data_IF_249716597154
#
_entry.id   IF_249716597154
#
_cell.length_a   1.000
_cell.length_b   1.000
_cell.length_c   1.000
_cell.angle_alpha   90.00
_cell.angle_beta   90.00
_cell.angle_gamma   90.00
#
_symmetry.space_group_name_H-M   'P 1'
#
loop_
_entity.id
_entity.type
_entity.pdbx_description
1 polymer ?
#
# COMPACT_ATOMS: atom_id res chain seq x y z
N UNK A 1 -30.57 -8.05 19.60
CA UNK A 1 -29.20 -7.49 18.88
C UNK A 1 -28.97 -8.56 18.09
N UNK A 2 -28.67 -8.04 16.55
CA UNK A 2 -27.93 -8.45 15.88
C UNK A 2 -26.86 -8.52 16.03
N UNK A 3 -26.52 -10.20 15.86
CA UNK A 3 -24.68 -10.38 15.97
C UNK A 3 -24.02 -10.24 14.87
N UNK A 4 -22.82 -9.86 14.49
CA UNK A 4 -21.99 -9.52 13.37
C UNK A 4 -21.65 -10.81 12.63
N UNK A 5 -21.67 -10.86 11.60
CA UNK A 5 -21.38 -12.29 10.97
C UNK A 5 -19.41 -11.45 11.00
N UNK A 6 -18.66 -12.77 11.21
CA UNK A 6 -17.27 -12.82 11.41
C UNK A 6 -16.58 -12.87 10.11
N UNK A 7 -16.19 -11.22 9.25
CA UNK A 7 -15.66 -11.31 8.16
C UNK A 7 -15.10 -9.53 8.12
N UNK A 8 -14.83 -9.14 7.27
CA UNK A 8 -13.77 -7.77 7.15
C UNK A 8 -15.11 -6.88 7.22
N UNK A 9 -15.77 -6.72 7.41
CA UNK A 9 -16.99 -6.10 7.59
C UNK A 9 -16.92 -5.80 8.98
N UNK A 10 -17.46 -6.50 9.85
CA UNK A 10 -17.43 -6.93 11.15
C UNK A 10 -16.54 -6.59 11.77
N UNK A 11 -15.18 -6.92 11.42
CA UNK A 11 -13.59 -6.53 12.20
C UNK A 11 -13.71 -4.76 11.93
N UNK A 12 -13.98 -3.83 10.70
CA UNK A 12 -14.13 -2.85 10.92
C UNK A 12 -15.32 -1.84 11.62
N UNK A 13 -16.52 -2.41 11.98
CA UNK A 13 -16.98 -2.25 12.38
C UNK A 13 -16.79 -2.41 14.30
N UNK A 14 -16.36 -3.36 14.63
CA UNK A 14 -15.75 -3.81 15.67
C UNK A 14 -14.75 -2.45 16.35
N UNK A 15 -13.54 -2.77 15.43
CA UNK A 15 -12.58 -1.50 15.24
C UNK A 15 -12.90 -0.07 15.75
N UNK A 16 -14.01 0.49 15.20
CA UNK A 16 -15.07 1.61 15.53
C UNK A 16 -15.59 1.61 16.44
N UNK A 17 -16.58 0.75 17.01
CA UNK A 17 -17.02 0.58 18.10
C UNK A 17 -16.21 0.84 19.28
N UNK A 18 -14.74 0.20 19.26
CA UNK A 18 -13.98 -0.32 20.56
C UNK A 18 -13.28 1.31 20.11
N UNK A 19 -13.17 1.67 19.40
CA UNK A 19 -12.41 3.12 19.32
C UNK A 19 -13.53 4.21 20.12
N UNK A 20 -14.91 4.08 20.01
CA UNK A 20 -15.88 4.40 20.64
C UNK A 20 -15.31 4.27 22.24
N UNK A 21 -15.61 3.23 22.59
CA UNK A 21 -15.45 2.57 24.10
C UNK A 21 -14.51 2.90 24.86
N UNK A 22 -13.39 2.88 24.53
CA UNK A 22 -11.97 3.66 25.03
C UNK A 22 -12.52 5.23 25.28
N UNK A 23 -13.13 5.65 24.67
CA UNK A 23 -13.11 7.36 24.85
C UNK A 23 -13.69 7.71 25.69
N UNK A 24 -15.07 6.47 26.05
CA UNK A 24 -16.54 6.66 27.08
C UNK A 24 -15.91 6.24 28.36
N UNK A 25 -14.93 4.84 27.85
CA UNK A 25 -14.90 4.25 29.62
C UNK A 25 -12.72 4.40 29.88
N UNK A 26 -12.39 5.27 29.15
CA UNK A 26 -10.99 5.30 29.35
C UNK A 26 -10.23 4.18 29.34
N UNK A 27 -10.43 2.80 28.75
CA UNK A 27 -9.87 1.77 28.91
C UNK A 27 -8.85 1.38 27.69
N UNK A 28 -7.65 0.61 27.49
CA UNK A 28 -6.76 0.31 26.79
C UNK A 28 -7.48 0.17 25.18
N UNK A 29 -7.12 -0.05 24.19
CA UNK A 29 -7.88 -0.16 23.05
C UNK A 29 -7.92 -1.54 22.41
N UNK A 30 -6.92 -2.41 23.27
CA UNK A 30 -6.97 -4.23 23.20
C UNK A 30 -8.30 -4.44 23.73
N UNK A 31 -8.51 -3.87 25.06
CA UNK A 31 -9.41 -4.73 26.02
C UNK A 31 -10.76 -4.05 25.47
N UNK A 32 -10.88 -2.72 24.83
CA UNK A 32 -12.19 -3.01 24.33
C UNK A 32 -12.38 -3.09 23.31
N UNK A 33 -11.66 -4.05 22.26
CA UNK A 33 -12.17 -4.85 20.93
C UNK A 33 -12.28 -6.06 21.78
N UNK A 34 -11.49 -6.65 22.72
CA UNK A 34 -11.80 -7.80 23.42
C UNK A 34 -13.54 -7.79 24.34
N UNK A 35 -14.04 -6.53 24.82
CA UNK A 35 -15.46 -6.41 25.22
C UNK A 35 -16.45 -6.48 23.57
N UNK A 36 -16.11 -5.50 22.88
CA UNK A 36 -17.24 -5.64 21.73
C UNK A 36 -16.76 -6.88 20.51
N UNK A 37 -15.91 -7.47 20.73
CA UNK A 37 -16.18 -8.84 20.39
C UNK A 37 -17.12 -9.27 21.02
N UNK A 38 -16.90 -9.79 22.00
CA UNK A 38 -17.55 -11.10 22.96
C UNK A 38 -19.13 -10.01 22.89
N UNK A 39 -19.15 -9.39 23.00
CA UNK A 39 -21.01 -8.31 23.14
C UNK A 39 -21.58 -8.93 21.36
N UNK A 40 -20.68 -8.69 20.59
CA UNK A 40 -21.47 -8.47 19.24
C UNK A 40 -20.71 -9.56 18.29
N UNK A 41 -20.28 -10.48 18.61
CA UNK A 41 -19.70 -12.17 17.92
C UNK A 41 -19.81 -12.95 18.79
N UNK A 42 -19.81 -14.16 18.74
CA UNK A 42 -19.61 -15.61 18.91
C UNK A 42 -18.17 -15.81 19.64
N UNK A 43 -17.44 -14.87 19.90
CA UNK A 43 -15.93 -14.96 20.15
C UNK A 43 -15.60 -14.69 21.49
N UNK A 44 -14.91 -15.18 22.31
CA UNK A 44 -14.39 -15.06 23.60
C UNK A 44 -13.44 -13.64 23.25
N UNK A 45 -12.56 -13.28 22.64
CA UNK A 45 -11.94 -12.23 22.40
C UNK A 45 -11.58 -12.11 20.69
N UNK A 46 -11.03 -11.13 20.63
CA UNK A 46 -10.66 -10.65 19.50
C UNK A 46 -9.40 -11.13 18.64
N UNK A 47 -8.74 -12.03 19.06
CA UNK A 47 -7.77 -12.93 19.09
C UNK A 47 -8.43 -14.45 18.35
N UNK A 48 -8.94 -14.78 19.24
CA UNK A 48 -9.86 -15.94 18.75
C UNK A 48 -10.66 -15.94 17.29
N UNK A 49 -11.18 -14.26 17.63
CA UNK A 49 -11.86 -13.62 16.15
C UNK A 49 -10.84 -13.73 14.89
N UNK A 50 -9.89 -13.17 15.02
CA UNK A 50 -8.82 -12.68 14.24
C UNK A 50 -8.40 -14.42 13.52
N UNK A 51 -7.85 -15.50 14.13
CA UNK A 51 -7.82 -16.44 14.24
C UNK A 51 -8.40 -17.39 13.38
N UNK A 52 -10.02 -17.23 13.86
CA UNK A 52 -11.20 -18.16 13.20
C UNK A 52 -10.79 -17.20 11.69
N UNK A 53 -11.28 -16.08 11.69
CA UNK A 53 -11.32 -15.41 10.29
C UNK A 53 -9.55 -15.60 9.40
N UNK A 54 -8.31 -15.78 10.53
CA UNK A 54 -7.79 -16.13 9.16
C UNK A 54 -7.28 -17.93 9.08
N UNK A 55 -8.56 -18.83 9.23
CA UNK A 55 -8.43 -19.65 8.84
C UNK A 55 -9.39 -20.35 8.56
N UNK A 56 -10.52 -19.73 8.48
CA UNK A 56 -12.02 -20.17 7.79
C UNK A 56 -12.65 -18.21 7.32
N UNK A 57 -12.21 -17.44 7.58
CA UNK A 57 -12.41 -16.41 7.16
C UNK A 57 -11.99 -16.48 4.98
N UNK A 58 -12.45 -15.75 4.65
CA UNK A 58 -12.19 -15.90 3.30
C UNK A 58 -10.58 -14.85 3.18
N UNK A 59 -9.75 -14.74 3.54
CA UNK A 59 -8.14 -13.77 3.79
C UNK A 59 -7.71 -14.67 2.51
N UNK A 60 -7.57 -13.24 2.30
CA UNK A 60 -6.31 -13.25 0.75
C UNK A 60 -5.13 -13.97 0.88
N UNK A 61 -4.59 -12.79 1.69
CA UNK A 61 -3.22 -12.40 2.59
C UNK A 61 -2.90 -12.22 3.85
N UNK A 62 -2.00 -12.16 5.00
CA UNK A 62 -1.41 -11.28 5.98
C UNK A 62 -0.33 -10.81 5.85
N UNK A 63 -0.25 -9.52 5.05
CA UNK A 63 1.15 -8.72 5.49
C UNK A 63 1.52 -8.83 6.38
N UNK A 64 3.17 -8.67 6.47
CA UNK A 64 3.54 -8.49 7.39
C UNK A 64 4.35 -6.93 7.22
N UNK A 65 4.96 -5.92 8.03
CA UNK A 65 5.94 -4.66 7.84
C UNK A 65 6.45 -4.62 9.38
N UNK A 66 7.30 -4.31 9.59
CA UNK A 66 8.10 -3.90 10.45
C UNK A 66 8.28 -1.86 10.65
N UNK A 67 7.63 -1.88 11.94
CA UNK A 67 8.00 -0.68 12.81
C UNK A 67 8.84 -0.43 13.24
N UNK A 68 9.36 1.02 13.22
CA UNK A 68 10.40 1.79 14.14
C UNK A 68 10.98 0.92 15.41
N UNK A 69 10.09 1.08 16.04
CA UNK A 69 10.47 0.07 17.56
C UNK A 69 11.13 -1.37 16.52
N UNK A 70 11.30 -1.87 16.02
CA UNK A 70 11.63 -3.05 15.44
C UNK A 70 10.17 -4.35 15.74
N UNK A 71 8.75 -3.98 15.94
CA UNK A 71 7.94 -4.56 16.07
C UNK A 71 7.30 -4.70 14.72
N UNK A 72 7.12 -6.30 14.54
CA UNK A 72 6.49 -6.94 13.36
C UNK A 72 4.98 -6.88 13.13
N UNK A 73 4.54 -5.51 12.70
CA UNK A 73 3.05 -5.18 12.67
C UNK A 73 2.45 -6.50 11.13
N UNK A 74 1.32 -6.73 11.55
CA UNK A 74 0.10 -7.22 10.54
C UNK A 74 -0.48 -7.16 9.93
N UNK A 75 -1.37 -6.90 8.57
CA UNK A 75 -2.40 -6.63 8.14
C UNK A 75 -3.03 -7.85 7.30
N UNK A 76 -4.04 -8.31 7.97
CA UNK A 76 -4.84 -8.96 6.89
C UNK A 76 -5.90 -8.00 6.02
N UNK A 77 -5.44 -8.91 4.92
CA UNK A 77 -6.69 -9.21 3.53
C UNK A 77 -7.46 -9.79 3.46
N UNK A 78 -8.42 -9.34 3.10
CA UNK A 78 -9.89 -9.90 3.05
C UNK A 78 -10.22 -10.29 1.21
N UNK A 79 -10.62 -11.33 1.17
CA UNK A 79 -11.55 -11.45 -0.18
C UNK A 79 -12.27 -10.27 -1.00
N UNK A 80 -13.40 -10.01 0.07
CA UNK A 80 -14.17 -8.60 0.04
C UNK A 80 -13.62 -7.69 0.15
N UNK A 81 -12.44 -7.41 0.94
CA UNK A 81 -11.75 -6.20 0.83
C UNK A 81 -10.29 -6.19 0.37
N UNK A 82 -9.46 -6.66 -1.08
CA UNK A 82 -8.67 -6.92 -1.51
C UNK A 82 -7.79 -6.07 -1.70
N UNK A 83 -8.17 -4.57 -1.06
CA UNK A 83 -7.31 -3.21 -0.99
C UNK A 83 -6.88 -2.77 0.10
N UNK A 84 -5.40 -2.22 0.14
CA UNK A 84 -4.70 -1.63 1.26
C UNK A 84 -4.50 -0.25 0.18
N UNK A 85 -4.62 0.76 1.24
CA UNK A 85 -4.14 2.44 0.95
C UNK A 85 -3.21 2.67 1.70
N UNK A 86 -1.99 2.98 0.78
CA UNK A 86 -0.86 3.26 1.73
C UNK A 86 -1.46 5.42 1.16
N UNK A 87 -1.20 6.18 1.77
CA UNK A 87 -1.42 7.74 2.02
C UNK A 87 -0.65 8.27 2.78
N UNK A 88 0.11 9.32 1.92
CA UNK A 88 1.01 10.65 3.06
C UNK A 88 0.89 11.24 2.10
N UNK A 89 2.08 12.44 2.77
CA UNK A 89 2.68 13.72 1.88
C UNK A 89 3.78 13.05 0.90
N UNK A 90 3.86 13.98 -0.48
CA UNK A 90 4.93 13.88 -0.86
C UNK A 90 6.33 13.52 0.06
N UNK A 91 6.98 13.17 -0.30
CA UNK A 91 8.19 12.46 0.41
C UNK A 91 8.41 11.60 1.43
N UNK A 92 6.78 11.09 2.12
CA UNK A 92 6.90 10.28 3.23
C UNK A 92 7.24 9.16 2.40
N UNK A 93 8.41 8.29 1.74
CA UNK A 93 8.35 7.20 1.38
C UNK A 93 6.94 5.94 1.00
N UNK A 94 6.46 6.64 0.46
CA UNK A 94 5.06 5.80 0.07
C UNK A 94 5.19 4.63 -0.19
N UNK A 95 6.12 5.04 -1.88
CA UNK A 95 6.89 3.99 -2.94
C UNK A 95 7.65 2.91 -2.21
N UNK A 96 9.08 3.01 -1.14
CA UNK A 96 9.24 2.60 -0.77
C UNK A 96 8.41 1.47 0.57
N UNK A 97 7.78 2.06 0.54
CA UNK A 97 6.54 1.09 1.75
C UNK A 97 5.70 0.04 0.87
N UNK A 98 5.42 0.73 -0.57
CA UNK A 98 4.89 -0.73 -1.11
C UNK A 98 6.45 -1.86 -1.66
N UNK A 99 7.64 -1.14 -1.70
CA UNK A 99 8.15 -2.16 -1.95
C UNK A 99 8.87 -2.65 -0.77
N UNK A 100 9.23 -2.36 0.53
CA UNK A 100 9.01 -3.19 1.60
C UNK A 100 7.92 -4.62 1.91
N UNK A 101 6.79 -3.94 1.66
CA UNK A 101 5.85 -4.82 2.08
C UNK A 101 6.11 -6.11 0.74
N UNK A 102 6.22 -5.80 -0.58
CA UNK A 102 6.34 -6.46 -1.39
C UNK A 102 7.05 -7.24 -1.18
N UNK A 103 8.57 -6.84 -0.42
CA UNK A 103 9.67 -8.10 0.01
C UNK A 103 9.70 -8.57 0.98
N UNK A 104 8.79 -8.28 2.16
CA UNK A 104 8.72 -9.07 2.88
C UNK A 104 7.65 -10.69 2.10
N UNK A 105 7.09 -10.10 1.72
CA UNK A 105 5.96 -11.01 1.11
C UNK A 105 6.79 -12.42 -0.54
N UNK A 106 7.48 -11.65 -0.43
CA UNK A 106 8.47 -12.65 -2.03
C UNK A 106 6.54 -13.29 -2.81
N UNK A 107 6.27 -12.34 -3.59
CA UNK A 107 4.89 -12.56 -4.56
C UNK A 107 5.40 -13.42 -5.30
N UNK A 108 4.73 -14.44 -5.59
CA UNK A 108 4.58 -15.60 -6.36
C UNK A 108 4.71 -14.67 -7.72
N UNK A 109 3.74 -14.04 -8.61
CA UNK A 109 4.05 -13.20 -9.36
C UNK A 109 2.80 -11.73 -9.31
N UNK A 110 3.44 -10.64 -9.14
CA UNK A 110 3.17 -9.93 -8.91
C UNK A 110 3.28 -8.28 -10.09
N UNK A 111 1.88 -7.32 -10.34
CA UNK A 111 2.01 -7.00 -11.57
C UNK A 111 2.39 -5.40 -10.65
N UNK A 112 3.43 -4.78 -10.89
CA UNK A 112 3.61 -3.69 -10.81
C UNK A 112 3.21 -2.48 -11.98
N UNK A 113 2.24 -1.35 -11.46
CA UNK A 113 1.78 -0.61 -12.44
C UNK A 113 2.40 0.62 -11.71
N UNK A 114 3.40 1.62 -12.29
CA UNK A 114 3.96 2.81 -12.24
C UNK A 114 3.59 3.98 -12.93
N UNK A 115 2.95 4.95 -12.30
CA UNK A 115 2.64 6.40 -13.22
C UNK A 115 3.56 7.49 -13.07
N UNK A 116 4.56 7.44 -13.86
CA UNK A 116 5.78 8.48 -13.34
C UNK A 116 4.81 9.95 -13.47
N UNK A 117 6.00 10.99 -12.61
CA UNK A 117 6.11 12.25 -13.05
C UNK A 117 5.89 13.22 -13.55
N UNK A 118 5.05 13.95 -14.26
CA UNK A 118 5.51 14.72 -15.51
C UNK A 118 7.23 15.07 -15.34
N UNK A 119 7.59 15.48 -16.55
CA UNK A 119 9.13 15.86 -17.03
C UNK A 119 10.12 17.00 -15.87
N UNK A 120 9.22 17.27 -15.17
CA UNK A 120 9.98 18.39 -14.33
C UNK A 120 10.68 17.59 -13.07
N UNK A 121 10.95 16.83 -12.47
CA UNK A 121 11.29 15.86 -11.43
C UNK A 121 12.21 14.81 -12.05
N UNK A 122 13.16 14.50 -12.27
CA UNK A 122 14.12 13.07 -13.23
C UNK A 122 13.03 12.74 -12.42
N UNK A 123 13.02 11.50 -13.44
CA UNK A 123 12.20 10.25 -12.60
C UNK A 123 13.23 9.34 -11.82
N UNK A 124 12.85 9.75 -10.76
CA UNK A 124 13.02 9.33 -9.26
C UNK A 124 12.75 7.58 -10.16
N UNK A 125 13.36 6.68 -11.12
CA UNK A 125 13.29 5.60 -11.48
C UNK A 125 12.54 4.46 -9.95
N UNK A 126 11.66 4.38 -9.64
CA UNK A 126 11.08 3.61 -9.10
C UNK A 126 11.97 2.17 -8.96
N UNK A 127 12.04 1.80 -9.70
CA UNK A 127 12.85 0.90 -10.75
C UNK A 127 13.95 0.62 -10.14
N UNK A 128 14.82 1.60 -10.03
CA UNK A 128 15.90 1.61 -9.26
C UNK A 128 15.99 1.61 -7.61
N UNK A 129 14.59 2.08 -7.56
CA UNK A 129 14.59 1.18 -5.85
C UNK A 129 14.31 -0.39 -5.67
N UNK A 130 13.38 -0.89 -6.74
CA UNK A 130 12.96 -2.29 -6.89
C UNK A 130 14.55 -3.06 -7.28
N UNK A 131 15.10 -2.74 -7.83
CA UNK A 131 16.53 -3.11 -8.37
C UNK A 131 17.80 -2.82 -7.21
N UNK A 132 17.74 -1.63 -6.74
CA UNK A 132 18.88 -1.05 -5.69
C UNK A 132 18.44 -2.26 -3.98
N UNK A 133 17.39 -2.55 -3.81
CA UNK A 133 17.12 -3.24 -2.93
C UNK A 133 16.85 -4.78 -2.94
N UNK A 134 17.56 -5.63 -4.21
CA UNK A 134 17.30 -6.74 -4.71
C UNK A 134 16.09 -7.51 -4.11
N UNK A 135 15.10 -7.14 -5.15
CA UNK A 135 13.74 -7.56 -5.22
C UNK A 135 13.73 -8.79 -5.97
N UNK A 136 13.72 -9.99 -5.18
CA UNK A 136 13.98 -11.77 -5.53
C UNK A 136 12.36 -12.20 -5.96
N UNK A 137 11.27 -11.62 -6.05
CA UNK A 137 9.89 -11.74 -6.59
C UNK A 137 10.06 -11.91 -7.96
N UNK A 138 9.05 -13.01 -9.02
CA UNK A 138 8.51 -12.43 -10.30
C UNK A 138 7.84 -11.17 -10.00
N UNK A 139 8.20 -10.33 -11.34
CA UNK A 139 6.75 -9.62 -11.04
C UNK A 139 7.33 -8.71 -12.45
N UNK A 140 6.03 -8.02 -12.65
CA UNK A 140 5.44 -7.69 -14.62
C UNK A 140 5.52 -6.29 -14.24
N UNK A 141 6.08 -5.50 -14.64
CA UNK A 141 6.09 -3.97 -14.78
C UNK A 141 5.25 -3.32 -16.04
N UNK A 142 4.54 -2.72 -15.38
CA UNK A 142 3.81 -1.32 -16.71
C UNK A 142 4.32 0.16 -15.71
N UNK A 143 4.88 0.40 -16.74
CA UNK A 143 5.30 1.94 -16.68
C UNK A 143 4.67 3.50 -17.65
N UNK A 144 3.75 4.34 -17.19
CA UNK A 144 2.23 5.19 -17.56
C UNK A 144 2.84 6.18 -17.09
N UNK A 145 3.24 7.18 -18.46
CA UNK A 145 3.59 8.48 -17.75
C UNK A 145 2.01 9.21 -17.65
N UNK A 146 0.94 9.11 -17.99
CA UNK A 146 -0.07 9.42 -17.85
C UNK A 146 -0.99 8.05 -17.99
N UNK A 147 -2.38 7.89 -16.84
CA UNK A 147 -3.17 6.76 -16.87
C UNK A 147 -4.78 7.13 -17.63
N UNK A 148 -5.32 6.37 -18.77
CA UNK A 148 -6.56 6.72 -18.84
C UNK A 148 -7.36 5.19 -19.10
N UNK A 149 -8.04 5.59 -19.72
CA UNK A 149 -9.13 4.14 -19.42
C UNK A 149 -8.27 2.62 -19.85
N UNK A 150 -7.76 3.12 -21.49
CA UNK A 150 -7.17 2.55 -21.63
C UNK A 150 -5.45 2.03 -21.24
N UNK A 151 -5.10 2.19 -19.87
CA UNK A 151 -3.87 1.66 -19.43
C UNK A 151 -4.62 0.74 -18.33
N UNK A 152 -5.88 1.32 -17.81
CA UNK A 152 -6.53 0.36 -17.06
C UNK A 152 -7.28 -1.02 -17.56
N UNK A 153 -7.37 -0.72 -18.60
CA UNK A 153 -7.90 -1.61 -19.37
C UNK A 153 -6.65 -2.81 -19.59
N UNK A 154 -5.58 -2.39 -20.21
CA UNK A 154 -4.38 -3.34 -20.13
C UNK A 154 -3.86 -3.50 -18.48
N UNK A 155 -4.12 -3.36 -17.70
CA UNK A 155 -3.95 -3.72 -16.33
C UNK A 155 -5.18 -5.09 -16.20
N UNK A 156 -6.12 -4.70 -16.26
CA UNK A 156 -7.28 -5.57 -16.40
C UNK A 156 -6.68 -7.01 -17.13
N UNK A 157 -6.09 -6.81 -18.34
CA UNK A 157 -6.03 -7.57 -19.57
C UNK A 157 -5.25 -8.36 -18.94
N UNK A 158 -3.75 -8.24 -17.97
CA UNK A 158 -2.62 -8.40 -17.24
C UNK A 158 -3.20 -9.72 -16.87
N UNK A 159 -4.12 -8.74 -15.55
CA UNK A 159 -4.61 -9.67 -14.57
C UNK A 159 -5.18 -10.98 -14.99
N UNK A 160 -5.93 -10.82 -16.32
CA UNK A 160 -7.15 -12.00 -16.77
C UNK A 160 -5.88 -12.99 -17.49
N UNK A 161 -4.76 -12.70 -17.07
CA UNK A 161 -3.64 -13.83 -17.77
C UNK A 161 -3.92 -14.68 -16.34
N UNK A 162 -4.48 -14.50 -15.41
CA UNK A 162 -4.29 -15.73 -14.51
C UNK A 162 -3.44 -15.85 -13.52
N UNK A 163 -2.02 -15.02 -13.65
CA UNK A 163 -0.74 -15.20 -13.12
C UNK A 163 -0.40 -14.13 -11.63
N UNK A 164 -0.96 -13.11 -12.34
CA UNK A 164 -0.72 -11.79 -11.09
C UNK A 164 -1.72 -12.31 -9.85
N UNK A 165 -0.74 -12.70 -8.33
CA UNK A 165 -1.25 -12.44 -7.25
C UNK A 165 -1.54 -11.18 -6.35
N UNK A 166 -0.31 -10.18 -6.64
CA UNK A 166 -0.36 -9.16 -6.08
C UNK A 166 -0.13 -7.75 -7.34
N UNK A 167 -1.18 -6.94 -7.31
CA UNK A 167 -1.12 -5.68 -8.00
C UNK A 167 -0.61 -4.45 -7.10
N UNK A 168 0.43 -3.84 -7.48
CA UNK A 168 0.43 -2.80 -7.02
C UNK A 168 0.49 -1.81 -7.61
N UNK A 169 -0.06 -0.43 -7.21
CA UNK A 169 0.06 0.94 -8.21
C UNK A 169 0.38 2.13 -6.94
N UNK A 170 1.82 2.44 -7.92
CA UNK A 170 1.62 3.85 -7.11
C UNK A 170 1.30 5.17 -7.57
N UNK A 171 0.91 5.93 -6.58
CA UNK A 171 0.62 7.60 -6.90
C UNK A 171 -0.65 7.53 -7.75
N UNK A 172 -1.64 6.55 -7.57
CA UNK A 172 -3.42 6.23 -7.74
C UNK A 172 -4.58 7.83 -8.41
N UNK A 173 -3.34 8.71 -7.39
CA UNK A 173 -4.51 10.45 -7.23
C UNK A 173 -4.22 10.33 -9.31
N UNK A 174 -2.74 10.35 -10.01
CA UNK A 174 -2.77 10.45 -11.18
C UNK A 174 -3.98 9.73 -12.32
N UNK A 175 -4.34 8.49 -11.88
CA UNK A 175 -5.63 7.62 -12.49
C UNK A 175 -6.80 8.78 -12.35
N UNK A 176 -7.35 9.56 -11.39
CA UNK A 176 -8.25 9.71 -10.36
C UNK A 176 -8.93 10.98 -11.07
N UNK A 177 -7.51 11.86 -11.15
CA UNK A 177 -7.50 13.94 -11.68
C UNK A 177 -8.33 13.89 -13.00
N UNK A 178 -8.00 13.08 -13.86
CA UNK A 178 -8.38 12.78 -15.06
C UNK A 178 -9.73 12.98 -15.33
N UNK A 179 -11.00 12.73 -14.93
CA UNK A 179 -12.31 12.58 -14.64
C UNK A 179 -13.19 12.72 -13.93
N UNK A 180 -14.24 13.61 -13.22
CA UNK A 180 -15.72 13.13 -12.66
C UNK A 180 -16.26 12.11 -13.24
N UNK A 181 -15.51 11.03 -13.92
CA UNK A 181 -16.08 9.41 -13.93
C UNK A 181 -15.99 8.67 -12.30
N UNK A 182 -16.99 8.10 -12.26
CA UNK A 182 -17.63 7.09 -11.18
C UNK A 182 -16.91 6.12 -11.07
N UNK A 183 -15.14 6.02 -10.93
CA UNK A 183 -14.91 4.72 -10.61
C UNK A 183 -15.15 3.56 -11.24
N UNK A 184 -15.73 3.50 -12.19
CA UNK A 184 -16.70 2.70 -12.96
C UNK A 184 -15.43 1.18 -12.94
N UNK A 185 -14.11 1.52 -14.07
CA UNK A 185 -13.43 0.97 -14.21
C UNK A 185 -12.64 0.21 -13.04
N UNK A 186 -11.87 0.94 -12.31
CA UNK A 186 -11.25 0.69 -10.92
C UNK A 186 -11.92 -0.21 -10.22
N UNK A 187 -13.27 0.35 -9.99
CA UNK A 187 -14.32 -0.97 -9.22
C UNK A 187 -14.53 -2.31 -10.09
N UNK A 188 -14.32 -2.11 -11.50
CA UNK A 188 -14.05 -3.89 -11.99
C UNK A 188 -12.96 -4.40 -11.59
N UNK A 189 -11.73 -3.70 -11.63
CA UNK A 189 -10.48 -4.30 -11.17
C UNK A 189 -10.15 -4.41 -10.01
N UNK A 190 -10.77 -4.04 -8.61
CA UNK A 190 -11.02 -4.41 -7.67
C UNK A 190 -12.07 -5.22 -7.51
N UNK A 191 -13.22 -5.36 -8.29
CA UNK A 191 -13.95 -6.55 -7.90
C UNK A 191 -13.28 -7.95 -8.97
N UNK A 192 -12.91 -7.82 -9.83
CA UNK A 192 -11.94 -8.86 -10.62
C UNK A 192 -10.81 -9.13 -9.48
N UNK A 193 -10.49 -8.40 -9.29
CA UNK A 193 -9.08 -8.72 -7.90
C UNK A 193 -9.85 -9.54 -6.69
N UNK A 194 -10.91 -8.99 -6.02
CA UNK A 194 -11.91 -9.89 -5.33
C UNK A 194 -12.07 -11.63 -5.35
N UNK A 195 -12.80 -11.64 -6.84
CA UNK A 195 -12.78 -12.64 -7.14
C UNK A 195 -11.90 -14.11 -7.50
N UNK A 196 -10.80 -13.34 -7.65
CA UNK A 196 -9.62 -13.82 -7.91
C UNK A 196 -8.79 -14.30 -6.82
N UNK A 197 -8.65 -13.79 -5.28
CA UNK A 197 -7.93 -13.69 -4.43
C UNK A 197 -6.58 -12.52 -4.86
N UNK A 198 -6.45 -11.81 -5.48
CA UNK A 198 -5.54 -10.69 -6.10
C UNK A 198 -5.76 -9.51 -5.34
N UNK A 199 -4.69 -9.32 -4.41
CA UNK A 199 -4.48 -8.77 -3.20
C UNK A 199 -4.23 -7.34 -4.16
N UNK A 200 -4.29 -6.13 -3.74
CA UNK A 200 -4.18 -4.42 -4.15
C UNK A 200 -3.87 -3.67 -3.38
N UNK A 201 -2.18 -3.33 -3.87
CA UNK A 201 -1.90 -2.42 -2.78
C UNK A 201 -1.94 -1.02 -3.73
N UNK A 202 -1.75 0.18 -2.93
CA UNK A 202 -2.04 1.66 -3.75
C UNK A 202 -1.45 2.50 -3.22
N UNK A 203 -0.73 3.14 -3.51
CA UNK A 203 0.02 4.47 -3.08
C UNK A 203 -0.85 5.88 -3.31
N UNK A 204 -1.80 6.74 -2.68
CA UNK A 204 -2.02 7.41 -2.56
C UNK A 204 -1.36 8.87 -1.38
N UNK A 205 -1.79 10.43 -2.02
CA UNK A 205 -1.83 11.41 -1.47
C UNK A 205 -2.97 11.80 -0.39
N UNK A 206 -2.79 12.25 0.68
CA UNK A 206 -3.27 12.69 2.06
C UNK A 206 -4.52 13.57 1.56
N UNK A 207 -4.84 14.47 0.56
CA UNK A 207 -5.88 15.06 0.37
C UNK A 207 -6.89 14.50 -0.36
N UNK A 208 -7.08 13.66 -0.55
CA UNK A 208 -7.18 13.11 -1.71
C UNK A 208 -8.46 11.87 -1.43
N UNK A 209 -8.22 11.11 -0.36
CA UNK A 209 -8.78 9.73 -0.02
C UNK A 209 -10.59 9.97 0.38
N UNK A 210 -10.82 11.49 0.64
CA UNK A 210 -12.00 11.73 0.36
C UNK A 210 -12.73 11.66 -1.10
N UNK A 211 -12.00 11.95 -2.08
CA UNK A 211 -12.56 11.26 -3.59
C UNK A 211 -12.71 9.87 -3.81
N UNK A 212 -12.56 9.18 -2.70
CA UNK A 212 -12.52 7.49 -2.53
C UNK A 212 -12.98 7.33 -1.85
N UNK A 213 -13.98 8.12 -1.64
CA UNK A 213 -14.89 7.44 0.03
C UNK A 213 -15.64 6.32 -0.40
N UNK A 214 -16.44 6.34 -1.56
CA UNK A 214 -16.82 4.79 -1.89
C UNK A 214 -16.17 3.61 -2.21
N UNK A 215 -14.83 3.73 -2.83
CA UNK A 215 -14.29 2.55 -2.85
C UNK A 215 -13.33 2.14 -1.32
N UNK A 216 -12.99 2.94 -0.44
CA UNK A 216 -12.36 2.92 0.84
C UNK A 216 -13.98 2.01 1.49
N UNK A 217 -14.76 3.14 1.06
CA UNK A 217 -15.90 1.77 2.23
C UNK A 217 -16.18 0.60 2.07
N UNK A 218 -16.17 0.50 0.37
CA UNK A 218 -16.42 -0.98 -0.23
C UNK A 218 -15.39 -2.16 -0.19
N UNK A 219 -13.89 -1.49 -0.53
CA UNK A 219 -13.31 -2.97 -1.14
C UNK A 219 -11.65 -2.51 -0.54
N UNK A 220 -11.87 -1.78 0.81
CA UNK A 220 -10.46 -1.44 1.43
C UNK A 220 -10.57 -2.29 2.76
N UNK A 221 -9.47 -2.96 2.75
CA UNK A 221 -8.89 -3.75 4.42
C UNK A 221 -8.38 -2.96 5.12
N UNK A 222 -7.17 -2.24 4.85
CA UNK A 222 -6.35 -1.24 5.46
C UNK A 222 -6.19 -0.25 5.00
N UNK A 223 -5.96 0.92 5.90
CA UNK A 223 -5.67 2.25 5.49
C UNK A 223 -4.28 2.55 6.01
N UNK A 224 -3.02 2.54 5.53
CA UNK A 224 -1.88 2.99 6.11
C UNK A 224 -1.83 4.57 6.40
N UNK A 225 -1.47 5.37 7.41
CA UNK A 225 -1.07 6.98 7.61
C UNK A 225 0.33 7.12 7.56
N UNK A 226 1.20 7.26 6.40
CA UNK A 226 2.93 7.55 6.52
C UNK A 226 2.61 8.90 7.11
N UNK A 227 2.45 9.59 7.68
CA UNK A 227 2.28 11.37 7.52
C UNK A 227 2.59 11.40 9.43
N UNK A 228 1.49 10.72 10.40
CA UNK A 228 1.59 10.48 11.90
C UNK A 228 2.35 8.75 12.07
N UNK A 229 3.16 8.08 10.92
CA UNK A 229 3.99 7.47 11.32
C UNK A 229 5.12 7.13 12.16
N UNK A 230 5.42 6.99 13.15
CA UNK A 230 6.78 6.30 13.92
C UNK A 230 7.18 5.27 12.54
N UNK A 231 6.74 5.11 11.54
CA UNK A 231 7.74 3.82 10.91
C UNK A 231 9.09 4.57 9.71
N UNK A 232 8.93 5.69 9.79
CA UNK A 232 10.54 5.90 8.44
C UNK A 232 11.15 7.33 8.98
N UNK A 233 11.64 7.47 10.37
CA UNK A 233 12.69 8.62 10.55
C UNK A 233 13.99 7.78 10.20
N UNK A 234 14.12 6.51 10.74
CA UNK A 234 16.11 5.70 10.87
C UNK A 234 16.07 5.85 9.61
N UNK A 235 15.49 5.02 8.10
CA UNK A 235 15.74 4.58 7.29
C UNK A 235 15.50 5.75 6.32
N UNK A 236 15.19 6.81 6.40
CA UNK A 236 14.77 8.12 5.72
C UNK A 236 16.11 8.90 5.77
N UNK A 237 16.31 9.52 7.05
CA UNK A 237 17.50 9.88 7.82
C UNK A 237 18.82 9.12 7.02
N UNK A 238 18.87 8.16 6.77
CA UNK A 238 19.94 7.32 5.91
C UNK A 238 20.01 7.63 4.80
N UNK A 239 18.82 7.86 3.74
CA UNK A 239 18.59 8.61 2.59
C UNK A 239 18.86 10.18 2.42
N UNK A 240 18.71 10.64 3.65
CA UNK A 240 19.44 12.01 3.74
C UNK A 240 20.87 12.20 3.68
N UNK A 241 21.18 11.36 4.14
CA UNK A 241 22.77 11.36 3.66
C UNK A 241 23.32 10.80 2.30
N UNK A 242 22.22 11.20 1.36
CA UNK A 242 22.68 11.17 -0.23
C UNK A 242 22.91 12.55 -0.86
N UNK A 243 22.55 13.35 -0.21
CA UNK A 243 23.22 14.75 -0.76
C UNK A 243 24.23 15.03 0.09
N UNK A 244 24.68 14.40 0.90
CA UNK A 244 26.38 14.00 1.54
C UNK A 244 27.71 13.70 0.36
N UNK A 245 26.59 12.67 0.10
CA UNK A 245 27.22 11.76 -1.08
C UNK A 245 27.31 12.19 -2.01
N UNK A 246 26.43 13.06 -3.02
CA UNK A 246 26.39 13.99 -4.11
C UNK A 246 27.28 15.19 -4.12
N UNK A 247 27.39 15.99 -2.77
CA UNK A 247 28.18 17.10 -2.71
C UNK A 247 29.63 16.61 -2.23
N UNK A 248 30.10 15.12 -2.14
CA UNK A 248 31.63 14.67 -2.30
C UNK A 248 31.74 14.11 -3.72
N UNK A 249 31.05 13.25 -4.60
CA UNK A 249 31.43 13.28 -5.84
C UNK A 249 31.73 14.43 -6.55
N UNK A 250 31.18 15.91 -6.57
CA UNK A 250 31.34 16.70 -7.39
C UNK A 250 32.84 17.44 -6.56
N UNK A 251 33.22 16.98 -5.49
CA UNK A 251 34.20 17.25 -5.38
C UNK A 251 35.52 16.96 -5.44
N UNK A 252 35.41 15.84 -6.45
CA UNK A 252 36.83 14.94 -6.90
C UNK A 252 36.56 14.54 -8.41
N UNK A 253 35.98 15.34 -9.31
CA UNK A 253 36.54 15.42 -10.67
C UNK A 253 36.76 16.89 -10.94
N UNK A 254 37.70 17.38 -10.71
CA UNK A 254 38.53 18.18 -11.40
C UNK A 254 39.46 17.38 -12.70
N UNK A 255 38.63 16.88 -13.25
CA UNK A 255 39.17 16.72 -15.10
C UNK A 255 39.74 17.78 -15.38
N UNK A 256 41.22 18.17 -14.98
CA UNK A 256 42.05 19.15 -16.03
C UNK A 256 42.08 19.05 -17.79
N UNK A 257 41.40 19.46 -18.31
CA UNK A 257 41.31 19.31 -19.76
C UNK A 257 42.39 20.01 -20.29
N UNK A 258 43.68 19.26 -20.77
CA UNK A 258 44.51 19.35 -21.61
C UNK A 258 44.01 20.06 -23.04
N UNK A 259 44.00 20.91 -23.20
CA UNK A 259 44.29 21.40 -24.96
C UNK A 259 44.79 20.51 -25.77
N UNK A 260 44.87 19.84 -26.55
CA UNK A 260 45.37 19.22 -27.65
C UNK A 260 45.70 20.13 -28.73
N UNK A 261 46.80 21.50 -29.16
CA UNK A 261 47.22 22.05 -30.35
C UNK A 261 47.08 21.24 -31.05
N UNK A 262 46.43 20.91 -32.50
CA UNK A 262 46.92 20.77 -33.45
C UNK A 262 47.75 21.72 -34.00
N UNK A 263 48.83 21.03 -34.94
CA UNK A 263 49.89 21.61 -35.34
C UNK A 263 49.21 21.00 -36.57
#
# INVERSE_FOLDING_TARGET
MSKYTPNGLSIQQIKKDAKKLKKAKNISLSEARNIITKEKTDFESWDSMQNYLFKNGNVIEVLSFNTMEDKKEKLTIYEEKPLTIIHAKPGCGKSFFIVDLLQNEKPKECLIANIEGSDRFQPYNELELIKKYDFKGNYKEMIYKTINDFHMINILNELKKGKTKTLAIDEINRILDINNLENSFFNEILDYCSKNNIKVIIATQLFEIEKFEKIVKNHTSNIINLNNSKVLENKTLSMVKIEDLITKTEKKSTFKIKRLNKK
#
